data_IF_505535374389
#
_entry.id   IF_505535374389
#
_cell.length_a   1.000
_cell.length_b   1.000
_cell.length_c   1.000
_cell.angle_alpha   90.00
_cell.angle_beta   90.00
_cell.angle_gamma   90.00
#
_symmetry.space_group_name_H-M   'P 1'
#
loop_
_entity.id
_entity.type
_entity.pdbx_description
1 polymer ?
#
# COMPACT_ATOMS: atom_id res chain seq x y z
N UNK A 1 3.49 5.55 22.90
CA UNK A 1 1.80 4.77 22.27
C UNK A 1 2.68 3.28 21.65
N UNK A 2 1.82 2.02 22.26
CA UNK A 2 2.17 0.85 21.19
C UNK A 2 0.61 0.59 20.49
N UNK A 3 1.71 0.70 19.17
CA UNK A 3 0.58 0.21 18.25
C UNK A 3 -0.09 -1.24 18.06
N UNK A 4 -1.43 -1.28 18.07
CA UNK A 4 -1.45 -3.01 18.61
C UNK A 4 -2.07 -3.43 17.36
N UNK A 5 -0.45 -3.73 16.86
CA UNK A 5 -0.36 -4.76 15.78
C UNK A 5 -0.61 -6.44 16.23
N UNK A 6 -1.28 -6.76 16.27
CA UNK A 6 -2.27 -8.31 16.26
C UNK A 6 -1.43 -9.07 16.06
N UNK A 7 -1.68 -9.09 14.56
CA UNK A 7 -0.43 -10.22 13.75
C UNK A 7 -0.12 -9.34 12.73
N UNK A 8 0.62 -10.11 12.32
CA UNK A 8 1.38 -9.63 10.39
C UNK A 8 1.17 -10.88 9.97
N UNK A 9 0.64 -10.26 8.70
CA UNK A 9 0.17 -11.16 7.93
C UNK A 9 1.43 -11.27 6.66
N UNK A 10 2.03 -10.09 5.80
CA UNK A 10 2.79 -9.80 5.12
C UNK A 10 3.63 -8.44 5.39
N UNK A 11 5.15 -8.75 4.85
CA UNK A 11 5.74 -7.22 4.71
C UNK A 11 6.70 -7.44 3.20
N UNK A 12 6.82 -6.02 2.59
CA UNK A 12 7.16 -5.85 1.43
C UNK A 12 8.39 -4.84 1.61
N UNK A 13 9.66 -5.19 1.20
CA UNK A 13 10.66 -4.14 0.97
C UNK A 13 10.83 -3.82 -0.30
N UNK A 14 10.35 -2.60 -1.07
CA UNK A 14 11.22 -2.22 -2.03
C UNK A 14 11.95 -1.14 -1.83
N UNK A 15 13.03 -1.59 -2.75
CA UNK A 15 14.15 -0.65 -2.91
C UNK A 15 14.68 -0.46 -4.36
N UNK A 16 15.33 0.75 -4.76
CA UNK A 16 15.58 0.79 -6.03
C UNK A 16 14.24 1.47 -6.71
N UNK A 17 13.46 2.27 -5.75
CA UNK A 17 12.27 2.62 -6.57
C UNK A 17 12.22 4.02 -5.95
N UNK A 18 11.49 4.70 -6.56
CA UNK A 18 11.46 6.23 -5.96
C UNK A 18 9.78 6.37 -5.66
N UNK A 19 9.10 6.65 -4.44
CA UNK A 19 7.67 6.71 -4.53
C UNK A 19 7.60 7.91 -4.81
N UNK A 20 6.56 7.69 -5.62
CA UNK A 20 5.59 9.28 -6.23
C UNK A 20 4.10 8.96 -5.84
N UNK A 21 4.11 10.48 -6.05
CA UNK A 21 2.63 10.95 -5.67
C UNK A 21 1.80 10.58 -6.52
N UNK A 22 0.51 10.59 -6.10
CA UNK A 22 -0.99 10.17 -7.32
C UNK A 22 -0.78 11.76 -8.05
N UNK A 23 -0.80 11.67 -9.51
CA UNK A 23 -1.04 12.17 -10.73
C UNK A 23 -1.47 11.72 -11.95
N UNK A 24 -1.72 12.35 -13.12
CA UNK A 24 -2.61 11.74 -13.90
C UNK A 24 -1.90 10.72 -15.04
N UNK A 25 -0.78 10.35 -14.42
CA UNK A 25 0.14 9.56 -15.30
C UNK A 25 0.06 7.86 -13.74
N UNK A 26 -0.82 8.09 -13.34
CA UNK A 26 -0.62 7.10 -11.93
C UNK A 26 -0.67 5.41 -12.03
N UNK A 27 -1.25 4.89 -13.70
CA UNK A 27 -1.17 4.22 -13.00
C UNK A 27 -0.41 2.88 -13.73
N UNK A 28 0.73 2.98 -14.74
CA UNK A 28 1.87 2.19 -14.54
C UNK A 28 2.91 2.22 -13.45
N UNK A 29 2.91 3.11 -12.70
CA UNK A 29 3.39 3.35 -11.30
C UNK A 29 3.00 2.46 -10.48
N UNK A 30 1.41 1.89 -10.43
CA UNK A 30 0.39 1.16 -9.43
C UNK A 30 1.16 0.32 -10.06
N UNK A 31 0.95 -0.46 -11.34
CA UNK A 31 1.02 -1.78 -12.13
C UNK A 31 3.20 -2.10 -11.84
N UNK A 32 4.01 -1.41 -11.58
CA UNK A 32 5.33 -1.47 -11.28
C UNK A 32 5.34 -1.93 -9.89
N UNK A 33 4.61 -0.92 -9.20
CA UNK A 33 4.58 -1.61 -7.86
C UNK A 33 4.14 -2.48 -7.43
N UNK A 34 3.24 -2.84 -7.86
CA UNK A 34 2.59 -4.32 -7.98
C UNK A 34 3.45 -5.08 -8.28
N UNK A 35 3.54 -5.14 -9.28
CA UNK A 35 4.49 -6.39 -10.11
C UNK A 35 6.36 -6.67 -8.73
N UNK A 36 6.76 -5.21 -8.34
CA UNK A 36 7.85 -5.58 -7.54
C UNK A 36 7.06 -6.15 -6.20
N UNK A 37 5.94 -6.02 -5.76
CA UNK A 37 5.20 -6.77 -4.88
C UNK A 37 4.92 -8.35 -5.04
N UNK A 38 4.56 -8.46 -5.79
CA UNK A 38 4.32 -9.89 -6.51
C UNK A 38 5.49 -10.85 -6.47
N UNK A 39 6.20 -10.41 -7.33
CA UNK A 39 8.02 -11.04 -6.55
C UNK A 39 8.05 -11.16 -5.64
N UNK A 40 7.23 -10.62 -4.62
CA UNK A 40 8.07 -10.46 -3.58
C UNK A 40 7.02 -11.78 -2.00
N UNK A 41 5.93 -12.03 -2.87
CA UNK A 41 4.54 -13.08 -2.30
C UNK A 41 4.04 -14.23 -3.22
N UNK A 42 4.05 -15.20 -2.44
CA UNK A 42 3.82 -16.86 -3.29
C UNK A 42 2.27 -16.37 -3.87
N UNK A 43 1.42 -16.90 -4.67
CA UNK A 43 0.58 -16.50 -4.89
C UNK A 43 -0.86 -17.27 -4.45
N UNK A 44 -0.41 -18.53 -3.42
CA UNK A 44 -1.43 -19.09 -2.82
C UNK A 44 -1.44 -18.19 -0.92
N UNK A 45 -0.51 -17.69 -0.56
CA UNK A 45 -0.43 -16.44 0.00
C UNK A 45 -1.71 -15.84 0.23
N UNK A 46 -1.33 -14.99 -1.22
CA UNK A 46 -2.57 -14.13 -1.69
C UNK A 46 -3.45 -14.71 -1.41
N UNK A 47 -4.06 -15.87 -2.10
CA UNK A 47 -5.27 -16.42 -2.08
C UNK A 47 -5.71 -16.72 -0.17
N UNK A 48 -4.70 -17.13 0.80
CA UNK A 48 -4.68 -17.53 1.65
C UNK A 48 -5.51 -15.84 2.86
N UNK A 49 -5.06 -14.66 2.42
CA UNK A 49 -5.10 -13.33 2.71
C UNK A 49 -6.37 -12.93 2.05
N UNK A 50 -6.57 -13.50 1.04
CA UNK A 50 -7.79 -12.66 0.28
C UNK A 50 -9.46 -13.74 0.57
N UNK A 51 -9.15 -14.54 1.66
CA UNK A 51 -9.93 -15.44 2.03
C UNK A 51 -10.28 -15.07 3.01
N UNK A 52 -9.26 -14.55 3.92
CA UNK A 52 -9.43 -13.97 5.11
C UNK A 52 -9.97 -12.61 5.24
N UNK A 53 -9.95 -11.27 4.16
CA UNK A 53 -10.34 -10.34 4.62
C UNK A 53 -11.80 -9.89 4.47
N UNK A 54 -12.71 -10.62 4.59
CA UNK A 54 -13.97 -10.87 4.15
C UNK A 54 -14.83 -10.28 5.26
N UNK A 55 -13.96 -10.52 6.43
CA UNK A 55 -14.35 -10.68 7.53
C UNK A 55 -13.77 -9.95 8.84
N UNK A 56 -12.43 -9.06 7.68
CA UNK A 56 -11.26 -8.66 9.04
C UNK A 56 -11.14 -7.30 9.03
N UNK A 57 -10.58 -6.18 9.56
CA UNK A 57 -9.81 -4.76 9.40
C UNK A 57 -8.74 -5.38 9.51
N UNK A 58 -7.66 -4.07 8.48
CA UNK A 58 -6.55 -4.50 8.65
C UNK A 58 -5.51 -3.06 9.46
N UNK A 59 -4.84 -3.06 10.13
CA UNK A 59 -4.07 -2.14 9.96
C UNK A 59 -2.44 -2.21 8.86
N UNK A 60 -2.55 -1.08 7.97
CA UNK A 60 -1.14 -0.95 7.58
C UNK A 60 -0.20 -0.05 7.45
N UNK A 61 1.47 -0.25 7.87
CA UNK A 61 2.30 0.37 7.86
C UNK A 61 3.55 0.69 6.25
N UNK A 62 3.41 1.78 6.47
CA UNK A 62 4.21 2.06 5.52
C UNK A 62 5.46 3.43 5.59
N UNK A 63 6.84 2.13 5.21
CA UNK A 63 8.19 3.70 5.81
C UNK A 63 8.64 4.03 4.47
N UNK A 64 8.08 5.42 3.96
CA UNK A 64 8.95 5.63 3.00
C UNK A 64 10.20 6.16 3.04
N UNK A 65 11.23 5.27 1.89
CA UNK A 65 12.55 6.09 2.47
C UNK A 65 12.79 6.99 0.36
N UNK A 66 12.99 8.58 1.03
CA UNK A 66 13.16 9.45 0.11
C UNK A 66 14.98 9.95 -0.14
N UNK A 67 15.52 10.05 -1.67
CA UNK A 67 16.66 10.58 -0.95
C UNK A 67 16.38 12.36 -0.87
N UNK A 68 17.12 12.54 0.14
CA UNK A 68 16.76 14.52 0.40
C UNK A 68 18.14 14.80 -0.16
N UNK A 69 19.40 13.89 -0.56
CA UNK A 69 20.60 15.16 -1.11
C UNK A 69 20.68 14.44 -2.53
N UNK A 70 19.55 15.14 -3.36
CA UNK A 70 19.10 15.39 -4.26
C UNK A 70 19.06 16.89 -5.22
N UNK A 71 19.58 17.35 -6.50
CA UNK A 71 19.34 18.63 -6.67
C UNK A 71 17.89 18.71 -7.20
N UNK A 72 17.51 17.50 -7.53
CA UNK A 72 16.08 18.24 -7.88
C UNK A 72 15.01 18.59 -7.22
N UNK A 73 14.21 19.61 -7.49
CA UNK A 73 12.73 20.08 -6.60
C UNK A 73 12.25 19.00 -6.52
N UNK A 74 11.44 19.65 -4.81
CA UNK A 74 10.41 18.49 -4.93
C UNK A 74 10.88 16.79 -4.70
N UNK A 75 11.93 16.41 -5.14
CA UNK A 75 12.22 14.58 -5.00
C UNK A 75 11.81 14.25 -3.38
N UNK A 76 12.18 14.99 -2.51
CA UNK A 76 11.76 14.79 -1.03
C UNK A 76 10.76 15.56 -0.32
N UNK A 77 10.28 16.30 -0.64
CA UNK A 77 9.39 17.24 -0.47
C UNK A 77 7.61 16.82 -0.30
N UNK A 78 7.85 15.64 -1.29
CA UNK A 78 6.88 14.48 -1.24
C UNK A 78 5.58 14.09 0.01
N UNK A 79 4.53 14.69 -0.42
CA UNK A 79 3.47 14.38 0.89
C UNK A 79 2.90 12.97 1.12
N UNK A 80 2.72 12.38 1.97
CA UNK A 80 2.80 11.03 2.72
C UNK A 80 1.03 10.48 2.12
N UNK A 81 0.75 11.60 2.29
CA UNK A 81 -1.31 11.36 2.02
C UNK A 81 -1.39 10.78 0.37
N UNK A 82 -0.35 11.80 -0.12
CA UNK A 82 -0.71 10.87 -1.79
C UNK A 82 0.23 10.12 -1.92
N UNK A 83 1.93 9.78 -1.92
CA UNK A 83 2.13 8.40 -1.87
C UNK A 83 1.41 7.31 -1.54
N UNK A 84 0.60 7.49 -0.05
CA UNK A 84 -0.37 6.37 0.42
C UNK A 84 -1.47 5.90 -0.23
N UNK A 85 -2.05 6.71 -1.43
CA UNK A 85 -3.36 6.58 -2.32
C UNK A 85 -2.43 5.52 -3.21
N UNK A 86 -1.76 5.56 -3.92
CA UNK A 86 -0.98 4.62 -4.76
C UNK A 86 -0.99 3.26 -4.06
N UNK A 87 0.10 3.44 -2.74
CA UNK A 87 0.14 2.46 -2.14
C UNK A 87 -1.33 1.39 -1.75
N UNK A 88 -2.31 1.94 -1.24
CA UNK A 88 -3.73 1.45 -1.05
C UNK A 88 -4.14 0.62 -2.01
N UNK A 89 -4.26 1.60 -3.08
CA UNK A 89 -4.79 1.32 -4.42
C UNK A 89 -4.22 -0.22 -4.61
N UNK A 90 -2.76 -0.26 -4.87
CA UNK A 90 -2.17 -1.23 -5.63
C UNK A 90 -2.50 -3.13 -4.43
N UNK A 91 -2.85 -2.51 -2.99
CA UNK A 91 -3.25 -3.40 -2.04
C UNK A 91 -4.62 -4.20 -2.09
N UNK A 92 -5.54 -3.37 -3.16
CA UNK A 92 -6.91 -3.72 -2.99
C UNK A 92 -6.96 -4.46 -4.22
N UNK A 93 -8.06 -5.02 -4.18
CA UNK A 93 -8.37 -6.06 -5.36
C UNK A 93 -8.19 -5.46 -7.00
N UNK A 94 -8.83 -3.96 -7.06
CA UNK A 94 -8.40 -3.25 -8.19
C UNK A 94 -7.68 -1.54 -8.26
N UNK A 95 -7.17 -1.70 -8.88
CA UNK A 95 -6.67 -0.83 -9.38
C UNK A 95 -7.38 0.52 -9.55
N UNK A 96 -7.53 1.74 -9.12
CA UNK A 96 -8.19 2.73 -9.15
C UNK A 96 -7.66 3.53 -9.95
N UNK A 97 -8.57 4.30 -11.29
CA UNK A 97 -7.49 5.27 -11.90
C UNK A 97 -8.49 6.66 -11.79
N UNK A 98 -8.03 7.80 -11.58
CA UNK A 98 -8.68 9.26 -11.68
C UNK A 98 -9.45 9.08 -12.84
N UNK A 99 -9.18 9.14 -13.69
CA UNK A 99 -10.45 8.78 -15.11
C UNK A 99 -11.01 7.35 -14.90
N UNK A 100 -12.36 7.79 -14.32
CA UNK A 100 -12.91 6.07 -14.52
C UNK A 100 -13.39 5.41 -15.92
N UNK A 101 -11.95 5.15 -16.33
CA UNK A 101 -12.16 4.07 -17.61
C UNK A 101 -11.99 3.07 -17.35
N UNK A 102 -12.83 1.89 -16.87
CA UNK A 102 -12.87 0.41 -16.61
C UNK A 102 -11.65 -0.44 -17.82
N UNK A 103 -10.91 -0.19 -16.97
CA UNK A 103 -9.79 -1.05 -17.26
C UNK A 103 -9.65 -1.76 -16.08
N UNK A 104 -10.10 -2.76 -15.98
CA UNK A 104 -9.85 -3.71 -15.10
C UNK A 104 -8.56 -4.00 -14.47
N UNK A 105 -7.66 -3.39 -14.12
CA UNK A 105 -6.43 -3.81 -14.20
C UNK A 105 -6.38 -4.20 -12.27
N UNK A 106 -6.40 -5.56 -12.10
CA UNK A 106 -5.64 -6.39 -10.95
C UNK A 106 -4.86 -5.52 -10.05
N UNK A 107 -5.22 -5.35 -9.21
CA UNK A 107 -3.88 -5.02 -8.10
C UNK A 107 -3.94 -5.89 -7.36
N UNK A 108 -3.37 -6.35 -5.92
CA UNK A 108 -2.79 -7.50 -5.18
C UNK A 108 -3.52 -8.21 -4.66
N UNK A 109 -5.23 -7.90 -4.10
CA UNK A 109 -6.38 -8.49 -3.58
C UNK A 109 -5.79 -8.86 -2.32
N UNK A 110 -4.74 -8.12 -1.70
CA UNK A 110 -5.05 -8.30 -0.22
C UNK A 110 -5.57 -7.82 1.20
N UNK A 111 -6.87 -6.52 0.21
CA UNK A 111 -7.83 -6.18 0.40
C UNK A 111 -8.86 -5.60 -0.28
N UNK A 112 -10.32 -5.76 -0.09
CA UNK A 112 -11.26 -5.72 -0.80
C UNK A 112 -10.99 -4.24 -1.54
N UNK A 113 -11.04 -3.03 -0.66
CA UNK A 113 -10.95 -1.84 -0.72
C UNK A 113 -10.36 -1.14 0.46
N UNK A 114 -9.76 -0.01 0.14
CA UNK A 114 -9.39 1.38 1.05
C UNK A 114 -9.90 1.57 2.31
N UNK A 115 -11.16 1.05 2.92
CA UNK A 115 -12.63 1.26 3.95
C UNK A 115 -12.26 0.06 4.47
N UNK A 116 -11.37 -0.69 4.17
CA UNK A 116 -10.93 -1.85 5.17
C UNK A 116 -9.49 -1.99 5.81
N UNK A 117 -9.06 -0.71 5.34
CA UNK A 117 -7.88 0.08 6.44
C UNK A 117 -8.34 0.66 7.83
N UNK A 118 -8.21 -0.41 8.98
CA UNK A 118 -8.46 0.45 10.01
C UNK A 118 -7.52 1.58 10.70
N UNK A 119 -6.33 1.30 10.65
CA UNK A 119 -5.22 1.89 10.95
C UNK A 119 -4.21 2.26 9.78
N UNK A 120 -3.10 3.05 10.07
CA UNK A 120 -2.86 3.26 8.71
C UNK A 120 -1.16 4.59 9.44
N UNK A 121 -0.49 4.02 9.33
CA UNK A 121 0.93 4.36 9.96
C UNK A 121 1.95 4.23 8.74
N UNK A 122 2.57 5.86 8.57
CA UNK A 122 3.12 6.57 7.19
C UNK A 122 4.51 7.09 8.45
N UNK A 123 5.41 6.35 7.74
CA UNK A 123 6.87 7.25 8.40
C UNK A 123 7.48 7.58 6.99
N UNK A 124 7.65 8.47 7.28
CA UNK A 124 8.93 9.18 6.07
C UNK A 124 10.22 9.28 6.90
N UNK A 125 11.34 8.67 6.41
CA UNK A 125 12.87 8.40 6.48
C UNK A 125 13.99 9.39 5.02
N UNK A 126 14.82 9.38 5.58
CA UNK A 126 15.71 10.41 4.32
C UNK A 126 17.28 9.68 4.48
N UNK A 127 17.24 9.39 2.72
CA UNK A 127 18.34 8.50 2.82
C UNK A 127 19.14 9.33 2.00
N UNK A 128 20.68 9.00 1.55
CA UNK A 128 21.69 9.93 0.54
C UNK A 128 21.84 9.49 -0.32
N UNK A 129 21.29 8.43 -1.29
CA UNK A 129 21.64 7.72 -2.52
C UNK A 129 20.16 7.29 -2.84
N UNK A 130 20.39 7.48 -4.01
CA UNK A 130 18.70 6.65 -5.18
C UNK A 130 18.98 5.17 -4.60
N UNK A 131 19.49 4.73 -4.73
CA UNK A 131 19.19 3.08 -4.62
C UNK A 131 18.79 2.89 -3.42
N UNK A 132 18.87 3.75 -2.28
CA UNK A 132 18.59 3.28 -1.14
C UNK A 132 16.74 3.53 -1.13
N UNK A 133 16.46 4.29 -2.15
CA UNK A 133 14.90 4.84 -1.65
C UNK A 133 13.99 3.75 -2.26
N UNK A 134 13.00 4.16 -1.55
CA UNK A 134 11.19 3.20 -1.98
C UNK A 134 11.13 2.97 -0.50
N UNK A 135 10.22 1.68 -0.27
CA UNK A 135 8.93 1.90 0.72
C UNK A 135 9.61 0.27 1.14
N UNK A 136 8.77 0.03 2.17
CA UNK A 136 8.47 -1.11 3.09
C UNK A 136 7.31 -0.94 3.47
N UNK A 137 6.38 -1.96 3.21
CA UNK A 137 5.01 -2.10 3.28
C UNK A 137 5.13 -3.19 4.42
N UNK A 138 4.01 -3.09 5.51
CA UNK A 138 3.50 -4.30 6.70
C UNK A 138 2.04 -4.12 6.45
N UNK A 139 1.71 -5.31 6.13
CA UNK A 139 -0.14 -5.43 6.29
C UNK A 139 -0.63 -6.54 8.24
N UNK A 140 -1.02 -5.70 8.75
CA UNK A 140 -1.72 -6.84 9.56
C UNK A 140 -2.85 -7.07 10.05
N UNK A 141 -3.06 -8.15 10.69
CA UNK A 141 -4.67 -8.12 10.66
C UNK A 141 -4.92 -7.28 11.87
N UNK A 142 -5.87 -6.48 12.10
CA UNK A 142 -6.56 -5.31 13.62
C UNK A 142 -7.78 -6.22 14.04
N UNK A 143 -8.43 -6.54 13.43
CA UNK A 143 -9.68 -7.51 14.09
C UNK A 143 -10.75 -7.66 12.95
N UNK A 144 -11.80 -7.65 13.48
CA UNK A 144 -12.98 -8.73 12.54
C UNK A 144 -13.97 -7.69 12.44
N UNK A 145 -14.35 -6.87 11.43
CA UNK A 145 -15.39 -5.92 10.85
C UNK A 145 -16.88 -6.84 11.62
N UNK A 146 -17.29 -5.64 12.03
CA UNK A 146 -18.63 -5.83 12.79
C UNK A 146 -19.91 -6.70 11.96
N UNK A 147 -20.31 -7.13 12.25
CA UNK A 147 -21.84 -7.54 11.47
C UNK A 147 -22.31 -6.44 11.71
N UNK A 148 -22.83 -6.02 10.10
CA UNK A 148 -23.99 -4.83 10.07
C UNK A 148 -25.00 -5.72 10.91
N UNK A 149 -25.27 -4.95 11.74
CA UNK A 149 -26.61 -5.21 12.35
C UNK A 149 -27.42 -4.50 11.47
N UNK A 150 -28.38 -5.18 11.01
CA UNK A 150 -29.56 -5.35 9.99
C UNK A 150 -30.55 -4.67 10.76
N UNK A 151 -30.69 -2.99 10.76
CA UNK A 151 -32.04 -2.58 11.37
C UNK A 151 -33.42 -3.37 10.67
N UNK A 152 -33.80 -3.91 11.96
CA UNK A 152 -35.47 -4.19 11.38
C UNK A 152 -36.36 -3.43 11.08
#
# INVERSE_FOLDING_TARGET
>A
MEFRFKKNIVNFSIRDFEPLTDNDDTIERKITLRDRIKEQINSDKIKKIRNDYKQNLFSVKVIYYLNANTLVRGKHEKDLDNMTKIVSDVLTDYLSDQDKVKQEKNGLGLMHDDVDIHELHLIKKFVKIDSDQGLDISLYKWGNKKPKQDNA
#
